data_IF_144340591408
#
_entry.id   IF_144340591408
#
_cell.length_a   1.000
_cell.length_b   1.000
_cell.length_c   1.000
_cell.angle_alpha   90.00
_cell.angle_beta   90.00
_cell.angle_gamma   90.00
#
_symmetry.space_group_name_H-M   'P 1'
#
loop_
_entity.id
_entity.type
_entity.pdbx_description
1 polymer ?
#
# COMPACT_ATOMS: atom_id res chain seq x y z
N UNK A 1 26.32 13.51 -0.31
CA UNK A 1 25.04 13.89 0.02
C UNK A 1 24.69 12.11 0.03
N UNK A 2 24.36 10.74 0.98
CA UNK A 2 24.17 9.85 0.67
C UNK A 2 22.76 9.54 0.36
N UNK A 3 22.04 9.05 -1.01
CA UNK A 3 20.85 8.87 -1.61
C UNK A 3 20.44 7.84 -0.14
N UNK A 4 19.27 8.50 0.56
CA UNK A 4 18.43 7.79 1.52
C UNK A 4 17.40 6.99 0.87
N UNK A 5 17.62 6.16 -0.20
CA UNK A 5 16.53 5.62 -1.02
C UNK A 5 15.85 4.94 -0.05
N UNK A 6 16.31 3.96 0.52
CA UNK A 6 15.90 2.70 1.06
C UNK A 6 14.92 3.50 2.37
N UNK A 7 15.38 4.18 3.35
CA UNK A 7 14.51 5.25 3.98
C UNK A 7 13.32 5.89 3.61
N UNK A 8 13.46 6.49 2.59
CA UNK A 8 12.07 6.77 1.67
C UNK A 8 11.61 6.10 1.64
N UNK A 9 12.01 5.00 0.90
CA UNK A 9 10.81 4.12 0.27
C UNK A 9 9.84 3.79 1.52
N UNK A 10 9.88 3.81 2.65
CA UNK A 10 9.46 3.70 4.03
C UNK A 10 8.55 4.67 4.45
N UNK A 11 8.23 6.15 3.83
CA UNK A 11 7.39 7.37 3.85
C UNK A 11 6.32 6.65 3.86
N UNK A 12 5.71 6.34 3.03
CA UNK A 12 4.20 5.91 2.86
C UNK A 12 3.78 5.22 3.99
N UNK A 13 4.38 3.75 4.13
CA UNK A 13 4.45 3.03 5.21
C UNK A 13 4.26 3.79 6.54
N UNK A 14 5.17 4.52 7.24
CA UNK A 14 5.47 5.50 8.41
C UNK A 14 4.41 6.46 8.45
N UNK A 15 3.77 7.39 7.42
CA UNK A 15 2.53 8.10 7.48
C UNK A 15 1.76 7.08 7.61
N UNK A 16 1.50 6.02 7.62
CA UNK A 16 -0.06 5.38 7.75
C UNK A 16 0.06 4.93 8.72
N UNK A 17 0.92 4.39 9.42
CA UNK A 17 1.47 3.75 11.23
C UNK A 17 0.81 4.90 11.80
N UNK A 18 1.55 5.98 11.55
CA UNK A 18 1.21 7.38 12.35
C UNK A 18 -0.72 7.71 12.22
N UNK A 19 -1.28 7.23 11.32
CA UNK A 19 -2.16 7.63 11.02
C UNK A 19 -3.53 6.68 11.93
N UNK A 20 -2.70 5.49 11.83
CA UNK A 20 -3.62 4.63 12.65
C UNK A 20 -2.85 4.56 13.95
N UNK A 21 -2.89 5.36 14.55
CA UNK A 21 -2.09 5.83 16.00
C UNK A 21 -1.21 4.84 16.66
N UNK A 22 -0.20 4.35 15.73
CA UNK A 22 0.53 3.24 16.29
C UNK A 22 0.33 2.05 16.40
N UNK A 23 0.93 1.42 16.54
CA UNK A 23 0.19 -0.24 16.86
C UNK A 23 0.92 -0.87 18.27
N UNK A 24 -1.03 -1.34 18.76
CA UNK A 24 -0.72 -1.38 20.65
C UNK A 24 0.53 -2.81 20.25
N UNK A 25 0.61 -3.75 19.60
CA UNK A 25 1.02 -4.52 19.42
C UNK A 25 2.45 -5.20 18.84
N UNK A 26 3.61 -5.22 18.95
CA UNK A 26 4.57 -5.85 17.99
C UNK A 26 4.55 -7.05 16.96
N UNK A 27 3.41 -7.91 17.51
CA UNK A 27 2.94 -8.94 16.53
C UNK A 27 2.17 -8.51 15.46
N UNK A 28 0.99 -7.41 15.69
CA UNK A 28 0.32 -6.44 14.75
C UNK A 28 1.08 -5.85 13.34
N UNK A 29 2.23 -4.74 14.18
CA UNK A 29 3.55 -4.30 13.13
C UNK A 29 3.65 -5.21 12.25
N UNK A 30 4.17 -6.40 12.71
CA UNK A 30 4.93 -7.44 11.75
C UNK A 30 3.45 -8.10 10.91
N UNK A 31 2.47 -8.13 10.57
CA UNK A 31 1.59 -8.31 10.33
C UNK A 31 1.34 -7.56 9.22
N UNK A 32 0.92 -6.71 9.33
CA UNK A 32 0.82 -5.66 8.73
C UNK A 32 2.30 -5.03 7.88
N UNK A 33 3.16 -5.16 8.34
CA UNK A 33 4.58 -4.64 7.16
C UNK A 33 5.06 -5.63 5.77
N UNK A 34 4.46 -7.20 6.27
CA UNK A 34 4.63 -7.98 5.72
C UNK A 34 3.89 -8.39 4.74
N UNK A 35 2.66 -7.86 4.61
CA UNK A 35 1.80 -7.55 3.59
C UNK A 35 1.20 -5.81 2.65
N UNK A 36 1.93 -4.69 3.41
CA UNK A 36 1.80 -3.19 3.08
C UNK A 36 2.09 -3.17 1.60
N UNK A 37 3.48 -3.83 1.11
CA UNK A 37 4.09 -3.41 0.31
C UNK A 37 3.35 -4.07 -0.95
N UNK A 38 3.13 -5.02 -0.97
CA UNK A 38 1.76 -6.19 -1.77
C UNK A 38 0.55 -5.23 -2.64
N UNK A 39 0.05 -5.24 -1.04
CA UNK A 39 -1.39 -4.26 -1.03
C UNK A 39 -1.30 -2.67 -1.46
N UNK A 40 -0.34 -2.58 -0.86
CA UNK A 40 0.10 -0.44 -1.99
C UNK A 40 0.53 -0.88 -3.43
N UNK A 41 1.26 -1.75 -3.42
CA UNK A 41 1.69 -1.61 -5.21
C UNK A 41 0.18 -1.86 -5.86
N UNK A 42 -0.48 -3.33 -5.61
CA UNK A 42 -1.60 -4.05 -6.36
C UNK A 42 -2.31 -2.38 -6.53
N UNK A 43 -2.76 -1.24 -5.51
CA UNK A 43 -3.38 -0.50 -6.01
C UNK A 43 -3.37 0.96 -6.82
N UNK A 44 -1.54 0.62 -6.42
CA UNK A 44 -1.13 1.66 -6.98
C UNK A 44 -0.31 1.41 -8.86
N UNK A 45 -0.86 0.41 -9.23
CA UNK A 45 0.27 -0.29 -10.00
C UNK A 45 0.45 0.73 -11.20
N UNK A 46 1.61 0.49 -12.18
CA UNK A 46 1.80 1.28 -12.52
C UNK A 46 1.22 2.82 -12.46
N UNK A 47 1.19 3.40 -11.75
CA UNK A 47 0.58 4.85 -11.64
C UNK A 47 0.94 6.08 -12.98
N UNK A 48 2.36 5.60 -12.72
CA UNK A 48 3.01 7.07 -13.72
C UNK A 48 2.92 6.84 -15.33
N UNK A 49 2.65 5.50 -15.45
CA UNK A 49 2.65 5.03 -17.28
C UNK A 49 1.05 5.04 -17.86
N UNK A 50 0.02 5.24 -16.97
CA UNK A 50 -1.33 4.90 -17.07
C UNK A 50 -1.66 6.25 -17.06
N UNK A 51 -2.97 6.95 -18.24
CA UNK A 51 -3.65 7.94 -17.84
C UNK A 51 -4.49 7.76 -16.42
N UNK A 52 -4.93 8.95 -16.44
CA UNK A 52 -5.84 9.21 -15.22
C UNK A 52 -7.11 8.56 -15.40
N UNK A 53 -7.59 8.41 -16.62
CA UNK A 53 -8.94 7.23 -16.43
C UNK A 53 -8.27 5.39 -16.68
N UNK A 54 -7.39 5.23 -17.02
CA UNK A 54 -6.97 3.55 -17.22
C UNK A 54 -6.58 3.47 -15.70
N UNK A 55 -5.92 4.49 -15.40
CA UNK A 55 -5.45 4.06 -13.71
C UNK A 55 -7.03 3.97 -12.55
N UNK A 56 -8.19 4.43 -12.83
CA UNK A 56 -9.22 4.64 -12.49
C UNK A 56 -9.60 2.96 -12.93
N UNK A 57 -10.02 2.73 -13.99
CA UNK A 57 -10.34 1.14 -14.37
C UNK A 57 -9.66 0.31 -13.33
N UNK A 58 -8.37 0.36 -13.43
CA UNK A 58 -7.23 -0.67 -12.87
C UNK A 58 -7.69 -0.54 -11.04
N UNK A 59 -7.81 0.39 -10.56
CA UNK A 59 -8.32 0.94 -9.38
C UNK A 59 -9.47 0.50 -9.25
N UNK A 60 -10.52 0.79 -9.72
CA UNK A 60 -11.98 0.00 -9.41
C UNK A 60 -12.21 -1.95 -9.58
N UNK A 61 -11.10 -2.01 -10.42
CA UNK A 61 -10.46 -3.61 -10.71
C UNK A 61 -10.10 -4.05 -9.42
N UNK A 62 -9.20 -3.66 -8.92
CA UNK A 62 -8.07 -4.00 -7.61
C UNK A 62 -9.33 -4.25 -6.63
N UNK A 63 -10.21 -2.67 -6.53
CA UNK A 63 -10.91 -3.16 -5.60
C UNK A 63 -12.40 -4.19 -5.48
N UNK A 64 -12.77 -4.50 -6.68
CA UNK A 64 -13.29 -5.57 -6.81
C UNK A 64 -12.82 -6.74 -6.58
N UNK A 65 -11.17 -7.35 -6.95
CA UNK A 65 -11.07 -8.78 -6.85
C UNK A 65 -10.81 -8.30 -4.98
N UNK A 66 -10.51 -7.65 -4.50
CA UNK A 66 -10.08 -7.13 -3.05
C UNK A 66 -11.33 -7.88 -2.49
N UNK A 67 -12.39 -7.07 -2.73
CA UNK A 67 -13.59 -7.19 -1.82
C UNK A 67 -13.95 -9.00 -2.01
N UNK A 68 -13.82 -9.77 -3.69
CA UNK A 68 -14.13 -11.26 -3.69
C UNK A 68 -13.15 -11.63 -2.88
N UNK A 69 -12.21 -11.40 -1.89
CA UNK A 69 -11.24 -12.12 -1.32
C UNK A 69 -11.59 -12.30 -0.03
N UNK A 70 -12.23 -10.92 0.72
CA UNK A 70 -13.28 -11.03 1.50
C UNK A 70 -14.70 -11.86 1.65
N UNK A 71 -15.12 -12.06 0.69
CA UNK A 71 -16.33 -12.54 0.80
C UNK A 71 -16.00 -14.13 0.67
N UNK A 72 -14.81 -14.93 0.39
CA UNK A 72 -14.75 -16.06 0.48
C UNK A 72 -14.91 -16.30 2.30
#
# INVERSE_FOLDING_TARGET
WVNNRAENSHLPFRRRERAMLRFRQMRCLQKFAAVHSSVHNHFNQERHFYSRDNFKLNRTAALTEWRQLLSA
#
